data_IF_125906057591
#
_entry.id   IF_125906057591
#
_cell.length_a   1.000
_cell.length_b   1.000
_cell.length_c   1.000
_cell.angle_alpha   90.00
_cell.angle_beta   90.00
_cell.angle_gamma   90.00
#
_symmetry.space_group_name_H-M   'P 1'
#
loop_
_entity.id
_entity.type
_entity.pdbx_description
1 polymer ?
#
# COMPACT_ATOMS: atom_id res chain seq x y z
N UNK A 1 24.04 8.96 -25.29
CA UNK A 1 23.86 8.62 -26.02
C UNK A 1 25.05 7.02 -26.48
N UNK A 2 26.07 7.95 -26.06
CA UNK A 2 27.30 6.45 -26.00
C UNK A 2 26.94 5.58 -24.90
N UNK A 3 27.05 6.44 -23.38
CA UNK A 3 26.16 4.99 -22.05
C UNK A 3 25.48 4.20 -22.69
N UNK A 4 24.58 4.89 -23.63
CA UNK A 4 23.25 3.47 -23.95
C UNK A 4 23.86 2.57 -24.74
N UNK A 5 24.49 2.74 -25.88
CA UNK A 5 25.24 1.64 -26.64
C UNK A 5 26.08 0.90 -25.99
N UNK A 6 26.89 1.62 -24.94
CA UNK A 6 27.60 0.69 -24.23
C UNK A 6 27.35 -0.57 -23.27
N UNK A 7 26.19 0.17 -23.00
CA UNK A 7 25.01 -1.15 -21.79
C UNK A 7 24.30 -2.02 -22.50
N UNK A 8 23.77 -2.00 -24.15
CA UNK A 8 23.55 -2.71 -25.07
C UNK A 8 24.34 -3.35 -25.84
N UNK A 9 25.69 -3.26 -25.88
CA UNK A 9 27.04 -4.25 -25.98
C UNK A 9 27.27 -4.50 -25.19
N UNK A 10 27.57 -4.27 -23.65
CA UNK A 10 28.16 -5.15 -22.66
C UNK A 10 26.58 -6.53 -22.73
N UNK A 11 25.72 -5.82 -22.48
CA UNK A 11 24.34 -7.11 -23.12
C UNK A 11 24.54 -8.25 -23.57
N UNK A 12 24.57 -7.74 -24.95
CA UNK A 12 24.83 -8.43 -26.07
C UNK A 12 26.06 -9.38 -26.12
N UNK A 13 26.93 -9.07 -25.81
CA UNK A 13 28.19 -9.83 -25.76
C UNK A 13 28.70 -10.92 -24.54
N UNK A 14 27.54 -10.71 -23.65
CA UNK A 14 27.69 -12.00 -22.32
C UNK A 14 26.45 -12.50 -22.17
N UNK A 15 25.18 -12.59 -23.08
CA UNK A 15 24.19 -13.47 -23.13
C UNK A 15 23.88 -14.24 -24.32
N UNK A 16 25.01 -13.98 -25.47
CA UNK A 16 25.39 -15.39 -26.50
C UNK A 16 26.49 -15.91 -25.96
N UNK A 17 26.41 -17.53 -25.68
CA UNK A 17 26.95 -18.32 -25.69
C UNK A 17 28.00 -18.19 -27.37
N UNK A 18 29.48 -18.58 -26.84
CA UNK A 18 30.17 -18.38 -27.84
C UNK A 18 30.17 -18.95 -29.36
N UNK A 19 29.10 -20.49 -28.67
CA UNK A 19 28.59 -21.45 -29.48
C UNK A 19 26.96 -21.26 -30.58
N UNK A 20 26.27 -19.85 -29.78
CA UNK A 20 24.86 -19.62 -29.97
C UNK A 20 24.04 -20.36 -29.34
N UNK A 21 24.32 -21.44 -28.53
CA UNK A 21 23.48 -22.31 -27.69
C UNK A 21 23.29 -21.63 -26.52
N UNK A 22 21.83 -22.25 -25.98
CA UNK A 22 21.10 -21.46 -24.40
C UNK A 22 22.07 -21.82 -23.40
N UNK A 23 22.82 -20.85 -22.91
CA UNK A 23 23.37 -21.00 -21.81
C UNK A 23 22.80 -21.08 -20.48
N UNK A 24 22.44 -22.25 -19.65
CA UNK A 24 21.72 -22.72 -18.61
C UNK A 24 22.77 -23.22 -17.53
N UNK A 25 23.67 -22.11 -16.98
CA UNK A 25 24.64 -22.33 -15.58
C UNK A 25 23.90 -22.80 -14.78
N UNK A 26 22.82 -22.92 -14.38
CA UNK A 26 21.94 -23.45 -13.10
C UNK A 26 21.12 -24.51 -13.20
N UNK A 27 21.16 -25.09 -14.14
CA UNK A 27 20.27 -26.40 -14.69
C UNK A 27 20.16 -27.62 -13.89
N UNK A 28 21.32 -27.94 -14.05
CA UNK A 28 21.66 -29.06 -12.81
C UNK A 28 21.98 -29.24 -11.52
N UNK A 29 22.13 -27.68 -11.19
CA UNK A 29 21.93 -27.24 -9.07
C UNK A 29 20.28 -27.33 -9.31
N UNK A 30 19.82 -26.48 -10.00
CA UNK A 30 17.92 -26.13 -9.64
C UNK A 30 17.61 -27.69 -9.44
N UNK A 31 17.95 -28.61 -10.81
CA UNK A 31 17.17 -29.52 -10.87
C UNK A 31 17.70 -30.79 -9.59
N UNK A 32 18.68 -31.02 -9.37
CA UNK A 32 19.46 -31.83 -8.12
C UNK A 32 19.06 -31.61 -6.89
N UNK A 33 18.79 -29.82 -6.46
CA UNK A 33 18.24 -29.39 -5.30
C UNK A 33 16.86 -29.56 -5.03
N UNK A 34 15.77 -29.46 -6.36
CA UNK A 34 14.51 -30.28 -6.36
C UNK A 34 14.89 -31.42 -5.97
N UNK A 35 15.46 -32.40 -6.62
CA UNK A 35 15.20 -33.94 -6.55
C UNK A 35 15.56 -34.35 -4.75
N UNK A 36 16.12 -33.91 -4.64
CA UNK A 36 17.18 -33.52 -3.23
C UNK A 36 16.05 -32.79 -2.63
N UNK A 37 15.07 -32.35 -2.60
CA UNK A 37 13.91 -31.74 -1.28
C UNK A 37 12.98 -32.71 -1.65
N UNK A 38 12.31 -33.60 -2.99
CA UNK A 38 11.74 -34.38 -2.95
C UNK A 38 11.66 -35.76 -2.23
N UNK A 39 13.21 -35.96 -2.29
CA UNK A 39 13.49 -37.28 -1.59
C UNK A 39 13.21 -37.03 -0.21
N UNK A 40 13.18 -36.08 1.11
CA UNK A 40 13.03 -36.05 2.22
C UNK A 40 11.38 -35.62 2.15
N UNK A 41 10.45 -35.81 3.41
CA UNK A 41 9.56 -35.47 3.93
C UNK A 41 9.23 -34.25 4.36
N UNK A 42 7.89 -33.77 3.84
CA UNK A 42 7.32 -32.58 3.39
C UNK A 42 7.56 -32.27 5.05
N UNK A 43 8.16 -30.47 5.62
CA UNK A 43 8.61 -30.22 7.06
C UNK A 43 9.76 -30.59 7.81
N UNK A 44 10.26 -31.13 7.30
CA UNK A 44 11.25 -32.08 7.88
C UNK A 44 12.57 -31.40 8.00
N UNK A 45 13.31 -30.92 8.59
CA UNK A 45 14.20 -30.07 9.01
C UNK A 45 15.03 -30.33 7.46
N UNK A 46 15.56 -31.03 7.03
CA UNK A 46 15.96 -31.44 6.11
C UNK A 46 15.28 -31.01 4.53
N UNK A 47 14.08 -31.69 4.25
CA UNK A 47 13.58 -30.46 2.96
C UNK A 47 13.59 -29.31 3.34
N UNK A 48 13.53 -28.78 4.56
CA UNK A 48 13.46 -27.27 4.85
C UNK A 48 14.82 -26.47 4.69
N UNK A 49 16.04 -27.68 4.78
CA UNK A 49 17.16 -27.35 4.45
C UNK A 49 17.37 -27.41 3.03
N UNK A 50 17.22 -28.36 2.02
CA UNK A 50 16.99 -27.97 0.83
C UNK A 50 16.43 -27.43 -0.26
N UNK A 51 15.45 -26.74 0.56
CA UNK A 51 14.25 -25.56 0.32
C UNK A 51 15.46 -24.21 0.22
N UNK A 52 16.11 -24.09 1.74
CA UNK A 52 16.74 -23.13 1.92
C UNK A 52 17.60 -22.75 1.13
N UNK A 53 18.53 -23.94 0.78
CA UNK A 53 20.02 -24.03 -0.35
C UNK A 53 19.18 -23.25 -1.88
N UNK A 54 18.31 -24.17 -1.87
CA UNK A 54 17.66 -24.01 -3.48
C UNK A 54 17.26 -22.45 -3.82
N UNK A 55 16.49 -21.69 -2.38
CA UNK A 55 16.04 -20.02 -2.34
C UNK A 55 17.15 -19.74 -2.69
N UNK A 56 18.51 -19.75 -1.85
CA UNK A 56 19.48 -18.49 -1.47
C UNK A 56 20.31 -18.72 -2.63
N UNK A 57 20.09 -19.47 -3.95
CA UNK A 57 20.55 -19.34 -5.32
C UNK A 57 20.71 -17.98 -5.94
N UNK A 58 19.12 -17.72 -6.20
CA UNK A 58 18.64 -16.61 -6.09
C UNK A 58 19.42 -15.14 -5.68
N UNK A 59 19.53 -15.26 -4.16
CA UNK A 59 20.19 -14.36 -3.26
C UNK A 59 21.60 -14.48 -3.56
N UNK A 60 22.15 -15.28 -3.59
CA UNK A 60 23.71 -15.39 -4.06
C UNK A 60 24.26 -14.53 -5.32
N UNK A 61 23.08 -14.44 -6.38
CA UNK A 61 23.49 -13.83 -7.86
C UNK A 61 23.17 -12.12 -7.74
N UNK A 62 22.55 -12.08 -6.87
CA UNK A 62 22.00 -10.28 -6.40
C UNK A 62 22.88 -10.17 -5.04
N UNK A 63 24.06 -10.71 -4.45
CA UNK A 63 24.19 -10.27 -3.24
C UNK A 63 25.43 -9.19 -3.50
N UNK A 64 25.52 -8.17 -2.80
CA UNK A 64 26.89 -6.63 -3.16
C UNK A 64 26.36 -6.16 -4.17
N UNK A 65 25.02 -6.26 -5.04
CA UNK A 65 24.58 -5.09 -6.02
C UNK A 65 24.28 -4.14 -5.75
N UNK A 66 23.61 -4.35 -4.28
CA UNK A 66 23.18 -2.81 -3.16
C UNK A 66 23.89 -3.16 -2.08
N UNK A 67 24.49 -1.74 -1.96
CA UNK A 67 25.21 -1.62 0.36
C UNK A 67 24.46 -2.26 1.11
N UNK A 68 24.73 -2.92 1.50
CA UNK A 68 24.31 -3.29 2.98
C UNK A 68 25.37 -3.93 3.82
N UNK A 69 24.90 -2.91 5.38
CA UNK A 69 25.71 -3.40 6.38
C UNK A 69 25.85 -5.02 7.20
N UNK A 70 26.70 -5.90 7.28
CA UNK A 70 26.13 -7.19 7.77
C UNK A 70 26.92 -6.71 8.80
N UNK A 71 27.25 -7.79 9.96
CA UNK A 71 28.25 -7.83 11.19
C UNK A 71 28.43 -9.16 10.51
N UNK A 72 29.93 -8.80 10.50
CA UNK A 72 30.93 -9.96 10.19
C UNK A 72 31.48 -10.65 11.38
N UNK A 73 31.62 -12.11 12.05
CA UNK A 73 31.64 -12.74 13.37
C UNK A 73 33.41 -13.26 13.14
N UNK A 74 33.81 -13.14 12.40
CA UNK A 74 35.23 -13.31 12.24
C UNK A 74 36.43 -11.75 12.29
N UNK A 75 35.62 -10.98 11.95
CA UNK A 75 36.39 -9.62 12.01
C UNK A 75 35.83 -9.18 13.11
N UNK A 76 34.33 -9.59 13.45
CA UNK A 76 34.00 -8.91 14.44
C UNK A 76 33.32 -7.67 14.62
N UNK A 77 33.20 -7.52 13.58
CA UNK A 77 32.85 -5.61 13.41
C UNK A 77 31.82 -5.57 12.04
N UNK A 78 30.76 -4.43 11.93
CA UNK A 78 29.92 -4.22 10.52
C UNK A 78 30.76 -3.99 9.51
N UNK A 79 30.29 -4.84 8.21
CA UNK A 79 31.31 -4.62 7.16
C UNK A 79 30.15 -4.38 6.34
N UNK A 80 30.43 -3.82 5.08
CA UNK A 80 29.84 -3.87 3.82
C UNK A 80 29.87 -5.46 3.41
N UNK A 81 28.10 -6.09 2.90
CA UNK A 81 28.04 -7.35 2.79
C UNK A 81 28.90 -7.25 1.38
N UNK A 82 29.96 -8.46 1.02
CA UNK A 82 30.73 -7.97 -0.16
C UNK A 82 29.92 -9.18 -1.49
N UNK A 83 30.02 -9.42 -2.85
CA UNK A 83 29.83 -9.78 -4.18
C UNK A 83 30.51 -11.32 -3.23
N UNK A 84 29.00 -12.34 -3.55
CA UNK A 84 29.38 -13.84 -3.76
C UNK A 84 30.12 -13.94 -4.65
N UNK A 85 30.51 -15.44 -5.04
CA UNK A 85 31.38 -15.44 -5.98
C UNK A 85 30.61 -15.93 -7.42
N UNK A 86 29.31 -16.17 -7.34
CA UNK A 86 28.56 -15.90 -8.16
C UNK A 86 27.00 -14.59 -8.66
N UNK A 87 27.93 -13.50 -7.76
CA UNK A 87 27.32 -12.28 -8.49
C UNK A 87 27.16 -11.75 -9.63
N UNK A 88 25.83 -11.98 -9.79
CA UNK A 88 25.66 -11.04 -11.90
C UNK A 88 24.39 -10.54 -11.56
N UNK A 89 24.75 -9.73 -11.78
CA UNK A 89 23.37 -8.21 -12.13
C UNK A 89 22.46 -8.37 -13.21
N UNK A 90 23.12 -8.80 -14.21
CA UNK A 90 21.81 -9.21 -15.32
C UNK A 90 20.94 -10.98 -14.88
N UNK A 91 21.64 -11.90 -14.40
CA UNK A 91 20.95 -12.76 -14.22
C UNK A 91 20.14 -12.24 -12.91
N UNK A 92 20.36 -11.78 -11.62
CA UNK A 92 19.37 -11.44 -11.20
C UNK A 92 18.35 -10.54 -11.29
N UNK A 93 18.69 -9.91 -12.14
CA UNK A 93 17.50 -8.65 -13.18
C UNK A 93 16.57 -9.17 -13.54
N UNK A 94 17.40 -10.00 -14.19
CA UNK A 94 16.28 -11.19 -15.23
C UNK A 94 15.37 -12.17 -14.88
N UNK A 95 16.08 -12.86 -13.24
CA UNK A 95 15.21 -13.68 -12.70
C UNK A 95 13.53 -12.98 -12.24
N UNK A 96 13.84 -11.60 -10.98
CA UNK A 96 12.96 -11.03 -10.85
C UNK A 96 12.00 -10.08 -12.33
N UNK A 97 12.71 -9.91 -13.18
CA UNK A 97 12.31 -9.37 -15.00
C UNK A 97 11.03 -10.01 -15.12
N UNK A 98 11.65 -11.22 -15.09
CA UNK A 98 10.95 -12.47 -15.64
C UNK A 98 9.21 -12.58 -14.96
N UNK A 99 9.77 -13.04 -14.12
CA UNK A 99 8.92 -13.54 -12.74
C UNK A 99 7.29 -12.27 -12.40
N UNK A 100 7.80 -10.94 -12.66
CA UNK A 100 7.20 -9.78 -12.70
C UNK A 100 6.16 -9.71 -14.37
N UNK A 101 7.05 -9.95 -15.75
CA UNK A 101 6.51 -9.81 -16.41
C UNK A 101 5.19 -11.23 -16.83
N UNK A 102 5.68 -12.26 -15.98
CA UNK A 102 4.41 -13.28 -15.94
C UNK A 102 3.50 -13.03 -15.01
N UNK A 103 3.62 -12.61 -13.97
CA UNK A 103 2.58 -12.00 -12.98
C UNK A 103 1.77 -10.72 -13.92
N UNK A 104 2.38 -10.12 -14.56
CA UNK A 104 1.65 -8.81 -14.92
C UNK A 104 0.83 -9.06 -15.76
N UNK A 105 1.21 -9.75 -16.97
CA UNK A 105 0.51 -10.90 -18.21
C UNK A 105 -0.65 -10.95 -17.31
N UNK A 106 -0.55 -12.27 -16.53
CA UNK A 106 -1.83 -12.99 -15.78
C UNK A 106 -2.83 -11.80 -15.44
N UNK A 107 -2.70 -10.89 -14.06
CA UNK A 107 -3.12 -9.94 -13.68
C UNK A 107 -4.00 -9.00 -14.74
N UNK A 108 -3.19 -9.08 -15.79
CA UNK A 108 -3.63 -8.19 -17.04
C UNK A 108 -5.02 -8.90 -18.01
N UNK A 109 -5.17 -10.09 -17.66
CA UNK A 109 -5.57 -11.22 -18.68
C UNK A 109 -6.71 -11.43 -17.92
N UNK A 110 -6.43 -11.47 -16.17
CA UNK A 110 -7.93 -11.57 -15.60
C UNK A 110 -9.35 -11.22 -16.22
N UNK A 111 -10.45 -11.88 -16.33
CA UNK A 111 -11.53 -11.62 -16.94
C UNK A 111 -12.14 -10.36 -16.66
N UNK A 112 -13.02 -9.75 -17.60
CA UNK A 112 -13.35 -8.80 -17.14
C UNK A 112 -14.62 -9.14 -15.89
N UNK A 113 -14.80 -8.28 -15.18
CA UNK A 113 -15.60 -8.12 -13.92
C UNK A 113 -15.20 -9.09 -12.65
N UNK A 114 -13.98 -9.74 -13.08
CA UNK A 114 -13.44 -10.12 -11.74
C UNK A 114 -12.21 -9.11 -11.23
N UNK A 115 -12.08 -9.24 -10.01
CA UNK A 115 -11.02 -8.68 -9.42
C UNK A 115 -9.85 -9.10 -8.22
N UNK A 116 -9.27 -8.21 -8.99
CA UNK A 116 -7.05 -8.52 -8.07
C UNK A 116 -7.16 -7.90 -7.13
N UNK A 117 -7.57 -8.66 -5.93
CA UNK A 117 -7.52 -8.33 -4.60
C UNK A 117 -6.03 -7.96 -4.35
N UNK A 118 -5.09 -8.75 -4.52
CA UNK A 118 -3.95 -8.30 -3.95
C UNK A 118 -2.49 -9.15 -5.11
N UNK A 119 -1.52 -8.33 -5.10
CA UNK A 119 -0.59 -9.55 -5.83
C UNK A 119 1.03 -8.98 -4.87
N UNK A 120 1.26 -10.66 -5.18
CA UNK A 120 2.70 -10.79 -4.09
C UNK A 120 3.94 -10.39 -5.20
N UNK A 121 4.90 -10.61 -4.62
CA UNK A 121 6.36 -11.33 -5.48
C UNK A 121 6.44 -12.23 -6.71
N UNK A 122 5.43 -13.49 -6.53
CA UNK A 122 5.08 -14.87 -7.07
C UNK A 122 3.71 -15.59 -6.88
N UNK A 123 2.67 -14.76 -6.84
CA UNK A 123 1.75 -14.91 -6.84
C UNK A 123 0.51 -13.55 -6.65
N UNK A 124 -0.27 -13.84 -7.15
CA UNK A 124 -1.67 -12.80 -6.79
C UNK A 124 -3.20 -13.97 -6.20
N UNK A 125 -3.85 -12.78 -5.49
CA UNK A 125 -5.47 -13.10 -4.89
C UNK A 125 -6.60 -12.71 -6.20
N UNK A 126 -7.29 -13.38 -6.50
CA UNK A 126 -8.55 -13.26 -7.19
C UNK A 126 -9.29 -13.82 -6.77
N UNK A 127 -10.96 -13.47 -7.41
CA UNK A 127 -12.29 -13.91 -7.19
C UNK A 127 -12.17 -14.55 -8.81
N UNK A 128 -11.43 -14.78 -9.79
CA UNK A 128 -11.71 -15.47 -10.79
C UNK A 128 -11.36 -17.12 -10.35
N UNK A 129 -12.02 -17.91 -10.93
CA UNK A 129 -11.64 -19.13 -10.87
C UNK A 129 -10.29 -19.60 -11.82
N UNK A 130 -9.56 -20.43 -11.52
CA UNK A 130 -8.21 -21.35 -11.95
C UNK A 130 -8.53 -21.21 -13.32
N UNK A 131 -9.83 -22.29 -13.84
CA UNK A 131 -10.04 -22.60 -15.40
C UNK A 131 -10.74 -21.13 -16.12
N UNK A 132 -10.67 -19.84 -15.64
CA UNK A 132 -10.84 -18.29 -16.14
C UNK A 132 -9.83 -17.60 -16.49
N UNK A 133 -8.90 -17.94 -16.16
CA UNK A 133 -7.64 -17.84 -16.32
C UNK A 133 -6.74 -17.94 -17.66
N UNK A 134 -6.74 -16.82 -18.71
CA UNK A 134 -5.64 -17.01 -19.69
C UNK A 134 -4.79 -17.12 -19.68
N UNK A 135 -3.68 -18.30 -20.01
CA UNK A 135 -2.74 -18.63 -20.01
C UNK A 135 -1.73 -18.80 -21.38
N UNK A 136 -2.45 -18.18 -22.01
CA UNK A 136 -1.94 -18.21 -23.55
C UNK A 136 -0.60 -17.12 -23.98
N UNK A 137 -0.57 -16.45 -23.23
CA UNK A 137 0.36 -15.06 -22.93
C UNK A 137 1.20 -15.58 -23.41
N UNK A 138 2.17 -14.81 -23.95
CA UNK A 138 3.77 -15.20 -24.46
C UNK A 138 4.28 -15.56 -23.26
N UNK A 139 4.56 -14.52 -22.30
CA UNK A 139 5.16 -14.63 -21.06
C UNK A 139 5.17 -15.81 -20.45
N UNK A 140 3.24 -16.50 -20.39
CA UNK A 140 3.37 -17.55 -19.49
C UNK A 140 3.53 -18.96 -20.40
N UNK A 141 3.49 -18.65 -21.32
CA UNK A 141 3.73 -19.69 -21.97
C UNK A 141 5.03 -20.00 -22.31
N UNK A 142 6.37 -18.94 -22.35
CA UNK A 142 7.82 -18.72 -21.77
C UNK A 142 7.62 -19.64 -20.57
N UNK A 143 7.24 -19.96 -19.23
CA UNK A 143 6.85 -19.68 -17.83
C UNK A 143 7.11 -20.86 -17.87
N UNK A 144 5.95 -21.82 -18.54
CA UNK A 144 4.89 -22.94 -18.49
C UNK A 144 6.28 -23.69 -18.89
N UNK A 145 7.21 -23.39 -20.40
CA UNK A 145 7.80 -24.54 -20.99
C UNK A 145 9.12 -24.55 -19.73
N UNK A 146 9.27 -23.76 -19.47
CA UNK A 146 10.73 -23.68 -18.33
C UNK A 146 10.04 -24.51 -17.30
N UNK A 147 8.64 -24.29 -16.60
CA UNK A 147 8.29 -25.33 -15.86
C UNK A 147 8.28 -26.98 -16.52
N UNK A 148 7.74 -27.10 -17.38
CA UNK A 148 8.03 -28.86 -18.21
C UNK A 148 9.66 -29.21 -17.93
N UNK A 149 10.33 -28.28 -18.12
CA UNK A 149 11.84 -28.41 -18.19
C UNK A 149 12.15 -28.80 -16.87
N UNK A 150 12.28 -27.85 -16.25
CA UNK A 150 12.76 -28.01 -14.48
C UNK A 150 12.04 -29.19 -13.98
N UNK A 151 10.59 -29.28 -13.76
CA UNK A 151 9.89 -29.91 -12.92
C UNK A 151 8.47 -30.14 -13.88
N UNK A 152 8.77 -31.04 -14.53
CA UNK A 152 8.00 -32.03 -15.39
C UNK A 152 6.91 -32.59 -14.95
N UNK A 153 5.62 -32.58 -14.95
CA UNK A 153 4.51 -32.59 -14.21
C UNK A 153 3.61 -31.57 -13.53
N UNK A 154 4.26 -30.53 -13.43
CA UNK A 154 4.04 -29.16 -12.72
C UNK A 154 3.08 -28.23 -13.59
N UNK A 155 2.27 -27.70 -12.78
CA UNK A 155 1.53 -26.58 -13.70
C UNK A 155 2.46 -25.47 -12.94
N UNK A 156 2.36 -24.37 -14.02
CA UNK A 156 3.16 -22.63 -13.94
C UNK A 156 2.08 -22.17 -12.71
N UNK A 157 0.84 -22.57 -12.43
CA UNK A 157 -0.12 -21.96 -11.46
C UNK A 157 -0.46 -23.22 -10.50
N UNK A 158 -0.07 -22.92 -9.15
CA UNK A 158 -0.47 -23.65 -7.91
C UNK A 158 -1.60 -22.99 -7.35
N UNK A 159 -3.01 -23.57 -6.90
CA UNK A 159 -4.00 -22.85 -6.28
C UNK A 159 -3.72 -23.08 -4.74
N UNK A 160 -2.87 -22.49 -4.17
CA UNK A 160 -2.59 -22.51 -2.67
C UNK A 160 -4.03 -22.21 -1.44
N UNK A 161 -4.55 -21.26 -1.61
CA UNK A 161 -6.06 -21.44 -1.46
C UNK A 161 -7.41 -21.00 -1.97
N UNK A 162 -8.41 -21.40 -1.24
CA UNK A 162 -9.49 -20.93 -1.89
C UNK A 162 -10.50 -20.11 -0.90
N UNK A 163 -11.07 -19.48 -0.66
CA UNK A 163 -12.26 -18.56 0.88
C UNK A 163 -12.92 -17.93 0.12
N UNK A 164 -14.07 -17.93 0.94
CA UNK A 164 -15.51 -17.28 0.43
C UNK A 164 -15.40 -15.68 0.22
N UNK A 165 -14.60 -15.39 1.88
CA UNK A 165 -14.61 -13.73 2.16
C UNK A 165 -13.32 -13.40 2.56
N UNK A 166 -12.42 -12.36 2.07
CA UNK A 166 -11.44 -11.70 2.74
C UNK A 166 -11.46 -10.33 3.13
N UNK A 167 -10.58 -10.48 3.86
CA UNK A 167 -10.07 -9.01 4.23
C UNK A 167 -8.69 -8.45 4.30
N UNK A 168 -8.51 -7.93 3.11
CA UNK A 168 -7.65 -7.22 2.45
C UNK A 168 -7.40 -5.36 3.08
N UNK A 169 -6.63 -5.24 3.99
CA UNK A 169 -6.16 -4.03 4.10
C UNK A 169 -5.14 -3.41 3.56
N UNK A 170 -4.12 -4.00 3.68
CA UNK A 170 -2.69 -3.77 3.14
C UNK A 170 -1.99 -4.64 2.74
N UNK A 171 -0.51 -4.24 1.76
CA UNK A 171 0.37 -5.35 1.43
C UNK A 171 0.66 -6.39 2.62
N UNK A 172 0.31 -7.44 2.46
CA UNK A 172 0.88 -9.05 3.15
C UNK A 172 -0.18 -8.66 4.65
N UNK A 173 -1.06 -8.46 4.45
CA UNK A 173 -2.55 -8.10 5.13
C UNK A 173 -3.84 -8.75 4.82
N UNK A 174 -3.52 -10.30 4.96
CA UNK A 174 -4.72 -10.49 4.49
C UNK A 174 -5.13 -11.66 5.50
N UNK A 175 -6.44 -11.15 5.22
CA UNK A 175 -7.33 -12.57 6.70
C UNK A 175 -8.69 -12.99 5.98
N UNK A 176 -8.86 -14.49 6.21
CA UNK A 176 -9.67 -15.08 5.92
C UNK A 176 -11.15 -14.77 6.75
N UNK A 177 -11.75 -13.97 6.17
CA UNK A 177 -13.48 -13.67 6.81
C UNK A 177 -14.71 -14.73 7.12
N UNK A 178 -14.40 -15.48 5.85
CA UNK A 178 -15.40 -17.00 5.97
C UNK A 178 -14.71 -17.55 5.16
N UNK A 179 -14.33 -18.81 5.15
CA UNK A 179 -13.05 -19.46 5.04
C UNK A 179 -14.11 -20.84 3.67
N UNK A 180 -13.51 -21.31 3.46
CA UNK A 180 -14.16 -22.30 1.66
C UNK A 180 -13.77 -24.16 2.86
N UNK A 181 -14.83 -24.56 2.50
CA UNK A 181 -14.75 -26.21 3.35
C UNK A 181 -13.70 -26.66 3.21
N UNK A 182 -13.48 -27.83 4.54
CA UNK A 182 -11.88 -27.86 3.35
C UNK A 182 -10.63 -27.92 3.40
N UNK A 183 -10.50 -26.27 2.82
CA UNK A 183 -9.38 -25.11 2.13
C UNK A 183 -8.93 -24.48 3.37
N UNK A 184 -7.71 -24.41 3.18
CA UNK A 184 -6.77 -23.59 3.95
C UNK A 184 -6.96 -22.03 4.27
N UNK A 185 -6.86 -21.38 5.11
CA UNK A 185 -7.09 -20.02 5.45
C UNK A 185 -6.23 -19.15 4.78
N UNK A 186 -6.10 -17.95 4.27
CA UNK A 186 -5.46 -16.88 3.85
C UNK A 186 -5.25 -16.27 5.13
N UNK A 187 -3.91 -16.41 5.55
CA UNK A 187 -3.54 -15.94 6.53
C UNK A 187 -1.59 -14.65 6.87
N UNK A 188 -2.23 -13.71 6.58
CA UNK A 188 -1.08 -12.64 5.96
C UNK A 188 -1.10 -11.56 7.18
N UNK A 189 0.10 -11.76 7.92
CA UNK A 189 -0.83 -11.05 9.66
C UNK A 189 0.16 -9.77 9.61
N UNK A 190 0.82 -9.11 8.28
CA UNK A 190 1.31 -7.93 8.29
C UNK A 190 2.51 -7.68 9.03
N UNK A 191 2.89 -8.67 9.65
CA UNK A 191 4.13 -8.49 10.65
C UNK A 191 3.92 -8.76 12.29
N UNK A 192 2.71 -8.88 12.48
CA UNK A 192 2.11 -8.98 13.60
C UNK A 192 2.19 -10.61 14.37
N UNK A 193 2.51 -10.75 15.48
CA UNK A 193 2.81 -11.54 15.92
C UNK A 193 1.88 -11.99 17.23
N UNK A 194 0.66 -12.60 16.94
CA UNK A 194 -0.49 -13.00 17.97
C UNK A 194 -0.20 -13.14 18.91
N UNK A 195 -0.35 -12.46 20.40
CA UNK A 195 0.19 -12.43 21.62
C UNK A 195 -1.03 -11.71 22.20
N UNK A 196 -1.35 -12.14 23.43
CA UNK A 196 -1.78 -12.00 24.48
C UNK A 196 -1.47 -11.88 25.68
N UNK A 197 -1.49 -10.81 27.03
CA UNK A 197 -1.21 -10.55 27.84
C UNK A 197 -1.73 -12.26 28.54
N UNK A 198 -1.12 -12.68 29.47
CA UNK A 198 -0.91 -13.45 30.55
C UNK A 198 -1.80 -13.06 31.62
N UNK A 199 -2.19 -14.13 32.27
CA UNK A 199 -3.68 -14.21 33.47
C UNK A 199 -3.34 -12.81 34.54
N UNK A 200 -1.80 -12.87 34.81
CA UNK A 200 -1.01 -12.03 35.92
C UNK A 200 -0.71 -10.59 35.20
N UNK A 201 -0.73 -10.11 33.66
CA UNK A 201 -0.40 -9.52 32.89
C UNK A 201 1.12 -8.71 32.93
N UNK A 202 1.86 -9.61 34.06
CA UNK A 202 3.41 -9.22 33.49
C UNK A 202 4.03 -9.66 32.51
N UNK A 203 3.64 -10.29 31.54
CA UNK A 203 3.93 -10.67 30.57
C UNK A 203 2.96 -11.42 29.23
N UNK A 204 3.30 -11.98 27.95
CA UNK A 204 2.39 -11.68 27.09
C UNK A 204 2.51 -13.77 26.63
N UNK A 205 1.70 -14.27 25.87
CA UNK A 205 1.77 -15.56 25.65
C UNK A 205 1.44 -15.58 24.07
N UNK A 206 1.72 -16.69 23.10
CA UNK A 206 1.48 -16.76 22.27
C UNK A 206 -0.13 -16.85 21.99
N UNK A 207 -0.92 -16.66 21.14
CA UNK A 207 -2.10 -17.39 20.68
C UNK A 207 -1.70 -18.76 20.24
N UNK A 208 -2.35 -19.92 20.24
CA UNK A 208 -2.67 -20.84 19.32
C UNK A 208 -2.85 -20.88 18.33
N UNK A 209 -2.05 -21.65 16.91
CA UNK A 209 -2.17 -21.35 15.88
C UNK A 209 -3.37 -21.37 15.85
N UNK A 210 -4.33 -22.43 15.57
CA UNK A 210 -5.82 -22.37 15.21
C UNK A 210 -6.26 -21.56 15.06
N UNK A 211 -6.08 -20.36 16.53
CA UNK A 211 -6.90 -19.10 16.72
C UNK A 211 -6.72 -17.89 16.10
N UNK A 212 -5.06 -18.20 15.24
CA UNK A 212 -4.44 -17.09 14.54
C UNK A 212 -5.52 -16.19 13.84
N UNK A 213 -6.02 -16.84 12.77
CA UNK A 213 -6.72 -16.23 11.94
C UNK A 213 -8.37 -15.72 12.62
N UNK A 214 -8.92 -15.88 13.96
CA UNK A 214 -9.63 -15.20 14.31
C UNK A 214 -9.15 -13.71 14.92
N UNK A 215 -8.14 -14.40 15.65
CA UNK A 215 -7.40 -13.06 16.47
C UNK A 215 -7.10 -12.05 15.52
N UNK A 216 -6.74 -12.32 14.19
CA UNK A 216 -6.05 -11.35 13.36
C UNK A 216 -7.20 -10.97 12.62
N UNK A 217 -8.15 -11.04 12.49
CA UNK A 217 -9.38 -10.83 11.72
C UNK A 217 -10.01 -9.86 13.17
N UNK A 218 -10.50 -9.73 14.07
CA UNK A 218 -11.01 -9.14 14.84
C UNK A 218 -9.48 -7.89 14.87
N UNK A 219 -8.53 -8.05 15.29
CA UNK A 219 -7.67 -7.26 15.36
C UNK A 219 -7.75 -6.19 13.79
N UNK A 220 -7.99 -6.76 12.79
CA UNK A 220 -8.13 -5.92 11.11
C UNK A 220 -9.31 -5.25 11.36
N UNK A 221 -10.21 -5.61 11.97
CA UNK A 221 -12.05 -5.10 12.17
C UNK A 221 -11.92 -4.01 13.20
N UNK A 222 -11.36 -4.34 14.39
CA UNK A 222 -11.33 -3.54 15.43
C UNK A 222 -10.48 -2.80 15.71
N UNK A 223 -9.46 -2.68 14.46
CA UNK A 223 -8.07 -1.41 14.79
C UNK A 223 -8.38 -0.32 15.75
N UNK A 224 -7.65 0.26 16.30
CA UNK A 224 -7.77 1.74 16.38
C UNK A 224 -6.29 2.52 16.57
N UNK A 225 -6.58 3.55 16.17
CA UNK A 225 -5.11 4.55 15.75
C UNK A 225 -4.65 4.35 17.20
N UNK A 226 -3.12 4.32 16.45
CA UNK A 226 -2.17 4.44 18.09
C UNK A 226 -1.67 2.76 18.56
N UNK A 227 -2.39 2.20 18.19
CA UNK A 227 -2.85 0.81 18.73
C UNK A 227 -1.27 0.20 19.08
N UNK A 228 -1.09 0.24 19.94
CA UNK A 228 0.55 -1.27 20.17
C UNK A 228 0.47 -2.72 20.32
N UNK A 229 1.25 -3.21 19.79
CA UNK A 229 1.52 -4.76 19.50
C UNK A 229 3.32 -5.22 20.39
N UNK A 230 3.01 -6.19 20.67
CA UNK A 230 4.53 -7.00 21.41
C UNK A 230 4.79 -7.50 20.54
N UNK A 231 5.76 -7.81 20.21
CA UNK A 231 6.78 -8.73 19.51
C UNK A 231 7.87 -9.44 20.43
N UNK A 232 8.31 -10.73 20.06
CA UNK A 232 9.20 -11.42 20.61
C UNK A 232 10.57 -11.59 19.56
N UNK A 233 11.17 -10.35 18.98
CA UNK A 233 12.12 -11.03 18.26
C UNK A 233 13.40 -11.86 18.67
N UNK A 234 14.27 -12.32 18.28
CA UNK A 234 15.86 -13.06 18.63
C UNK A 234 16.66 -12.08 18.81
N UNK A 235 17.69 -11.92 19.44
CA UNK A 235 18.65 -11.40 19.72
C UNK A 235 19.15 -11.08 18.47
N UNK A 236 20.11 -10.24 17.57
CA UNK A 236 20.81 -10.28 16.58
C UNK A 236 22.47 -10.87 16.98
N UNK A 237 22.85 -11.30 16.17
CA UNK A 237 24.57 -11.70 16.14
C UNK A 237 25.52 -10.61 16.89
N UNK A 238 24.99 -9.63 16.60
CA UNK A 238 25.82 -8.04 16.90
C UNK A 238 25.82 -7.60 18.30
N UNK A 239 24.16 -8.19 19.12
CA UNK A 239 23.84 -8.03 20.67
C UNK A 239 24.39 -9.02 21.01
N UNK A 240 24.33 -10.43 21.00
CA UNK A 240 25.07 -11.21 21.31
C UNK A 240 26.59 -10.94 21.88
N UNK A 241 27.41 -10.65 20.74
CA UNK A 241 28.38 -10.44 20.36
C UNK A 241 28.66 -9.32 21.63
N UNK A 242 27.90 -8.18 21.93
CA UNK A 242 28.17 -7.39 22.19
C UNK A 242 27.94 -7.11 24.31
N UNK A 243 27.24 -7.41 23.90
CA UNK A 243 26.60 -8.06 25.60
C UNK A 243 27.02 -9.66 26.08
N UNK A 244 27.89 -10.14 25.29
CA UNK A 244 28.39 -11.41 25.46
C UNK A 244 27.21 -12.46 26.41
N UNK A 245 26.13 -12.63 25.47
CA UNK A 245 25.21 -13.74 25.80
C UNK A 245 25.00 -14.35 24.66
N UNK A 246 24.14 -15.00 25.10
CA UNK A 246 23.37 -16.10 24.21
C UNK A 246 22.08 -15.81 23.60
N UNK A 247 21.90 -16.56 22.80
CA UNK A 247 20.28 -16.42 21.90
C UNK A 247 19.11 -16.25 22.97
N UNK A 248 18.76 -14.93 23.32
CA UNK A 248 17.33 -14.32 23.77
C UNK A 248 16.53 -13.87 23.18
N UNK A 249 15.28 -14.08 23.55
CA UNK A 249 14.30 -13.94 23.31
C UNK A 249 13.97 -11.92 23.89
N UNK A 250 13.41 -11.61 22.66
CA UNK A 250 13.58 -10.17 23.81
C UNK A 250 11.72 -9.64 23.56
N UNK A 251 11.68 -9.24 24.43
CA UNK A 251 9.75 -8.22 24.64
C UNK A 251 10.09 -6.71 23.85
N UNK A 252 9.98 -6.63 22.40
CA UNK A 252 9.54 -5.20 22.06
C UNK A 252 8.02 -4.79 21.63
N UNK A 253 7.97 -3.42 22.01
CA UNK A 253 6.80 -2.67 21.54
C UNK A 253 6.67 -2.14 20.76
N UNK A 254 5.96 -1.81 19.55
CA UNK A 254 5.89 -1.22 18.59
C UNK A 254 4.35 -0.75 17.99
N UNK A 255 4.03 0.26 17.56
CA UNK A 255 2.79 0.80 17.01
C UNK A 255 2.67 -0.28 16.20
N UNK A 256 1.46 -0.86 15.89
CA UNK A 256 0.71 -1.26 14.72
C UNK A 256 1.01 -0.49 13.61
N UNK A 257 0.56 -0.94 12.77
CA UNK A 257 0.45 -0.21 11.40
C UNK A 257 -0.28 -1.06 10.19
N UNK A 258 -1.58 -1.51 10.61
CA UNK A 258 -2.70 -2.20 9.97
C UNK A 258 -3.77 -1.02 8.81
N UNK A 259 -3.74 0.13 8.72
CA UNK A 259 -3.80 1.10 7.51
C UNK A 259 -2.83 0.99 6.50
N UNK A 260 -4.42 0.92 5.32
CA UNK A 260 -3.64 0.63 3.87
C UNK A 260 -2.27 1.81 3.63
N UNK A 261 -1.38 1.29 3.07
CA UNK A 261 -0.40 1.61 2.61
C UNK A 261 0.15 2.66 1.49
N UNK A 262 -1.24 2.64 0.77
CA UNK A 262 -0.98 3.65 -0.53
C UNK A 262 0.25 3.65 -1.61
N UNK A 263 -0.19 2.24 -1.50
CA UNK A 263 0.93 1.65 -3.02
C UNK A 263 0.53 1.96 -4.00
N UNK A 264 -1.17 2.01 -4.19
CA UNK A 264 -2.21 2.19 -5.17
C UNK A 264 -2.87 3.36 -4.66
N UNK A 265 -3.52 4.45 -5.61
CA UNK A 265 -3.96 4.98 -5.55
C UNK A 265 -5.61 4.35 -5.00
N UNK A 266 -6.40 4.73 -3.85
CA UNK A 266 -7.37 4.69 -3.46
C UNK A 266 -8.70 5.04 -4.43
N UNK A 267 -9.69 4.14 -4.26
CA UNK A 267 -11.03 5.40 -4.73
C UNK A 267 -12.11 4.45 -4.38
N UNK A 268 -13.26 5.13 -4.38
CA UNK A 268 -14.34 4.50 -3.64
C UNK A 268 -14.85 3.30 -4.74
N UNK A 269 -15.59 2.31 -3.35
CA UNK A 269 -15.66 0.78 -4.38
C UNK A 269 -16.83 0.57 -4.31
N UNK A 270 -17.29 -0.99 -3.34
CA UNK A 270 -18.61 -0.86 -3.97
C UNK A 270 -19.76 -0.96 -2.51
N UNK A 271 -19.32 -0.09 -1.89
CA UNK A 271 -19.16 0.61 -0.80
C UNK A 271 -19.26 -0.11 0.72
N UNK A 272 -20.12 -0.04 1.23
CA UNK A 272 -20.28 -0.85 2.35
C UNK A 272 -20.71 -2.70 2.59
N UNK A 273 -19.82 -3.00 3.09
CA UNK A 273 -20.20 -4.96 2.78
C UNK A 273 -19.81 -5.31 4.27
N UNK A 274 -20.45 -6.26 4.38
CA UNK A 274 -20.83 -6.98 5.67
C UNK A 274 -19.77 -8.02 6.03
N UNK A 275 -19.08 -7.88 7.05
CA UNK A 275 -18.34 -9.01 8.00
C UNK A 275 -18.40 -9.16 9.01
N UNK A 276 -19.05 -10.99 9.29
CA UNK A 276 -19.45 -11.04 10.12
C UNK A 276 -20.77 -10.23 10.57
N UNK A 277 -20.72 -9.41 11.72
CA UNK A 277 -22.29 -9.07 12.33
C UNK A 277 -21.88 -7.47 11.70
N UNK A 278 -20.62 -6.82 11.56
CA UNK A 278 -20.50 -5.09 11.26
C UNK A 278 -20.14 -5.61 10.29
N UNK A 279 -20.45 -3.55 9.36
CA UNK A 279 -20.01 -3.35 8.11
C UNK A 279 -19.13 -2.36 7.94
N UNK A 280 -18.26 -2.89 7.11
CA UNK A 280 -16.66 -2.00 6.55
C UNK A 280 -17.11 -1.46 4.91
N UNK A 281 -16.18 -0.24 4.97
CA UNK A 281 -16.16 0.02 3.03
C UNK A 281 -15.15 -0.75 2.75
N UNK A 282 -15.48 -0.84 1.71
CA UNK A 282 -14.84 -1.45 0.41
C UNK A 282 -14.03 -0.53 -0.49
N UNK A 283 -13.06 -0.48 -0.70
CA UNK A 283 -12.38 0.63 -1.52
C UNK A 283 -11.66 -0.29 -2.69
N UNK A 284 -11.66 0.60 -3.39
CA UNK A 284 -11.29 0.06 -5.07
C UNK A 284 -9.72 0.78 -5.18
N UNK A 285 -8.44 -0.15 -5.87
CA UNK A 285 -7.58 0.56 -6.42
C UNK A 285 -7.14 0.89 -7.62
N UNK A 286 -6.26 2.25 -7.98
CA UNK A 286 -5.90 2.56 -9.44
C UNK A 286 -4.57 2.52 -9.50
N UNK A 287 -3.73 2.68 -10.54
CA UNK A 287 -1.87 3.09 -10.50
C UNK A 287 -2.09 4.58 -10.16
N UNK A 288 -1.20 5.12 -10.06
CA UNK A 288 -0.77 6.32 -9.32
C UNK A 288 -0.37 6.89 -10.95
N UNK A 289 -0.63 8.19 -11.16
CA UNK A 289 0.15 8.87 -12.65
C UNK A 289 1.41 9.13 -12.43
N UNK A 290 1.66 9.87 -11.49
CA UNK A 290 2.54 10.58 -11.13
C UNK A 290 2.94 9.92 -9.47
N UNK A 291 4.56 9.55 -9.37
CA UNK A 291 5.17 9.52 -8.47
C UNK A 291 4.96 10.36 -7.10
N UNK A 292 5.47 11.73 -7.56
CA UNK A 292 5.25 13.15 -6.75
C UNK A 292 4.21 12.77 -5.58
N UNK A 293 2.89 12.05 -6.37
CA UNK A 293 1.78 12.45 -5.55
C UNK A 293 1.73 10.82 -4.84
N UNK A 294 2.00 9.80 -4.98
CA UNK A 294 2.53 8.98 -4.35
C UNK A 294 2.92 9.19 -3.05
N UNK A 295 3.97 10.05 -3.44
CA UNK A 295 4.90 10.31 -2.06
C UNK A 295 4.31 11.36 -1.10
N UNK A 296 3.37 12.43 -1.96
CA UNK A 296 2.47 13.02 -0.82
C UNK A 296 1.59 12.85 -0.09
N UNK A 297 1.01 12.09 -0.76
CA UNK A 297 -0.49 11.48 -0.19
C UNK A 297 0.27 10.41 1.22
N UNK A 298 1.49 9.47 0.82
CA UNK A 298 1.79 8.58 1.91
C UNK A 298 2.21 9.29 2.80
N UNK A 299 3.26 10.37 2.96
CA UNK A 299 3.11 11.81 3.48
C UNK A 299 2.22 12.21 4.44
N UNK A 300 1.12 12.57 4.02
CA UNK A 300 0.23 13.18 4.53
C UNK A 300 -0.52 11.99 5.40
N UNK A 301 -0.70 10.80 4.25
CA UNK A 301 -1.84 9.84 5.50
C UNK A 301 -0.65 8.93 6.76
N UNK A 302 0.93 9.49 6.61
CA UNK A 302 1.31 8.87 7.90
C UNK A 302 1.55 9.46 8.91
N UNK A 303 0.72 11.03 9.10
CA UNK A 303 0.63 11.82 9.98
C UNK A 303 -0.92 11.48 10.41
N UNK A 304 -2.28 11.51 9.60
CA UNK A 304 -2.91 11.60 9.84
C UNK A 304 -4.00 10.04 10.45
N UNK A 305 -3.26 8.45 9.82
CA UNK A 305 -3.43 7.63 10.60
C UNK A 305 -2.92 7.44 12.15
N UNK A 306 -1.99 8.39 12.80
CA UNK A 306 -2.11 8.66 13.76
C UNK A 306 -3.01 8.34 14.87
N UNK A 307 -4.35 9.26 14.34
CA UNK A 307 -5.53 9.59 14.85
C UNK A 307 -6.56 9.14 14.51
N UNK A 308 -6.79 8.88 12.91
CA UNK A 308 -7.73 8.03 12.32
C UNK A 308 -7.65 6.63 12.10
N UNK A 309 -8.64 5.86 11.52
CA UNK A 309 -8.70 4.54 10.92
C UNK A 309 -9.66 4.96 9.61
N UNK A 310 -9.68 4.32 8.26
CA UNK A 310 -10.53 4.12 7.17
C UNK A 310 -11.48 2.62 7.57
N UNK A 311 -12.57 2.93 8.09
CA UNK A 311 -13.50 1.40 8.76
C UNK A 311 -15.09 1.98 7.65
N UNK A 312 -15.15 2.82 7.79
CA UNK A 312 -16.72 3.46 7.73
C UNK A 312 -16.57 3.75 6.62
N UNK A 313 -17.70 4.99 5.98
CA UNK A 313 -17.50 5.83 4.92
C UNK A 313 -17.52 7.32 5.53
N UNK A 314 -17.56 6.80 6.69
CA UNK A 314 -17.46 8.76 7.60
C UNK A 314 -15.97 8.53 7.81
N UNK A 315 -14.92 7.60 7.99
CA UNK A 315 -13.24 7.84 7.85
C UNK A 315 -13.33 8.33 6.71
N UNK A 316 -13.83 7.46 5.79
CA UNK A 316 -13.56 7.66 4.02
C UNK A 316 -13.64 9.27 3.58
N UNK A 317 -14.65 9.56 3.94
CA UNK A 317 -15.05 11.11 3.75
C UNK A 317 -13.63 12.43 4.92
N UNK A 318 -13.69 11.95 5.92
CA UNK A 318 -12.88 12.25 6.58
C UNK A 318 -11.24 12.60 6.34
N UNK A 319 -10.79 11.46 5.49
CA UNK A 319 -9.55 10.61 4.95
C UNK A 319 -9.32 11.83 3.45
N UNK A 320 -10.44 12.21 3.02
CA UNK A 320 -10.48 12.78 1.52
C UNK A 320 -10.82 14.38 1.65
N UNK A 321 -11.33 14.51 2.84
CA UNK A 321 -11.63 16.41 3.48
C UNK A 321 -9.99 16.32 3.55
N UNK A 322 -9.08 15.84 4.75
CA UNK A 322 -8.34 16.16 4.80
C UNK A 322 -7.28 16.04 3.85
N UNK A 323 -7.04 15.26 2.91
CA UNK A 323 -5.64 15.12 1.91
C UNK A 323 -6.63 16.14 0.83
N UNK A 324 -7.67 16.57 0.72
CA UNK A 324 -7.91 17.81 0.20
C UNK A 324 -7.42 19.02 0.05
N UNK A 325 -7.96 19.09 1.28
CA UNK A 325 -7.62 20.48 2.35
C UNK A 325 -6.24 20.63 2.12
N UNK A 326 -5.55 19.54 2.32
CA UNK A 326 -3.96 19.73 2.56
C UNK A 326 -3.32 20.54 1.91
N UNK A 327 -3.85 19.79 0.25
CA UNK A 327 -3.27 19.96 -1.36
C UNK A 327 -3.53 21.46 -1.99
N UNK A 328 -4.70 21.74 -0.98
CA UNK A 328 -5.44 23.49 -1.09
C UNK A 328 -4.47 23.92 -0.36
N UNK A 329 -3.92 23.99 0.76
CA UNK A 329 -3.12 24.82 1.54
C UNK A 329 -1.91 25.03 0.98
N UNK A 330 -1.23 23.53 0.49
CA UNK A 330 -0.14 23.82 -0.14
C UNK A 330 -0.29 24.38 -1.60
N UNK A 331 -1.06 24.67 -2.23
CA UNK A 331 -1.39 25.22 -3.25
C UNK A 331 -1.58 26.82 -3.08
N UNK A 332 -1.91 27.42 -2.08
CA UNK A 332 -2.37 28.64 -1.69
C UNK A 332 -0.82 28.89 -0.91
N UNK A 333 -0.25 28.27 -0.49
CA UNK A 333 0.99 28.56 0.23
C UNK A 333 2.17 29.04 -0.68
N UNK A 334 2.59 28.37 -1.94
CA UNK A 334 2.62 28.60 -3.33
C UNK A 334 2.77 29.66 -3.55
N UNK A 335 1.48 30.20 -3.88
CA UNK A 335 0.90 31.50 -4.36
C UNK A 335 0.97 32.52 -3.61
N UNK A 336 1.87 32.71 -2.15
CA UNK A 336 1.99 33.32 -1.28
C UNK A 336 1.18 34.15 -0.19
N UNK A 337 0.06 33.23 -0.56
CA UNK A 337 -1.08 33.20 0.55
C UNK A 337 -0.36 32.92 1.73
N UNK A 338 -0.63 33.97 2.68
CA UNK A 338 -0.08 33.41 4.12
C UNK A 338 -1.41 33.78 5.43
N UNK A 339 -2.26 33.41 4.36
CA UNK A 339 -3.56 32.68 5.03
C UNK A 339 -3.76 31.50 6.29
N UNK A 340 -3.95 31.82 7.58
CA UNK A 340 -4.06 30.56 8.83
C UNK A 340 -5.26 30.27 8.41
N UNK A 341 -5.17 29.30 7.46
CA UNK A 341 -6.23 28.16 7.91
C UNK A 341 -6.09 27.16 8.59
N UNK A 342 -7.48 27.10 9.29
CA UNK A 342 -7.50 26.37 10.05
C UNK A 342 -8.22 24.91 9.97
N UNK A 343 -7.40 24.00 10.37
CA UNK A 343 -8.12 22.94 9.76
C UNK A 343 -9.69 22.38 10.26
N UNK A 344 -9.94 22.96 11.56
CA UNK A 344 -11.29 22.97 11.94
C UNK A 344 -12.84 23.23 10.66
N UNK A 345 -12.35 24.31 9.83
CA UNK A 345 -12.88 24.85 8.96
C UNK A 345 -12.93 23.96 7.41
N UNK A 346 -12.27 22.95 7.36
CA UNK A 346 -12.03 22.29 5.84
C UNK A 346 -12.10 22.88 4.95
N UNK A 347 -12.48 22.22 3.51
CA UNK A 347 -12.83 22.72 2.45
C UNK A 347 -13.38 23.15 1.99
N UNK A 348 -14.77 23.16 3.65
CA UNK A 348 -15.99 24.06 3.07
C UNK A 348 -15.31 25.85 3.93
N UNK A 349 -14.96 25.43 4.64
CA UNK A 349 -14.09 27.04 5.15
C UNK A 349 -13.61 27.70 4.14
N UNK A 350 -12.58 27.14 3.66
CA UNK A 350 -11.46 27.76 2.41
C UNK A 350 -12.73 28.26 0.90
N UNK A 351 -13.98 27.64 1.05
CA UNK A 351 -14.65 27.84 -0.13
C UNK A 351 -15.40 28.94 0.11
N UNK A 352 -15.95 28.79 1.37
CA UNK A 352 -16.80 30.40 2.23
C UNK A 352 -15.76 31.45 2.09
N UNK A 353 -14.80 31.27 2.25
CA UNK A 353 -13.75 32.46 2.43
C UNK A 353 -13.41 32.97 1.13
N UNK A 354 -13.34 32.11 0.18
CA UNK A 354 -13.51 32.73 -1.24
C UNK A 354 -14.72 33.08 -1.66
N UNK A 355 -15.95 32.62 -1.34
CA UNK A 355 -17.14 33.45 -1.72
C UNK A 355 -17.27 34.80 -0.87
N UNK A 356 -16.67 35.15 0.21
CA UNK A 356 -16.49 36.09 1.28
C UNK A 356 -16.01 37.20 0.48
N UNK A 357 -15.09 37.07 0.13
CA UNK A 357 -13.84 37.57 -0.76
C UNK A 357 -14.54 38.09 -2.30
N UNK A 358 -15.18 37.27 -2.93
CA UNK A 358 -16.18 37.31 -4.30
C UNK A 358 -16.96 38.56 -3.83
N UNK A 359 -18.25 38.03 -2.77
CA UNK A 359 -19.41 38.89 -1.83
C UNK A 359 -18.78 40.08 -1.77
N UNK A 360 -17.30 40.59 -1.17
CA UNK A 360 -16.91 41.77 -0.75
C UNK A 360 -17.23 42.48 -1.85
N UNK A 361 -16.37 42.12 -2.77
CA UNK A 361 -15.71 42.87 -3.91
C UNK A 361 -16.23 42.76 -5.53
N UNK A 362 -17.77 42.49 -5.50
CA UNK A 362 -18.57 41.78 -6.38
C UNK A 362 -18.11 40.95 -7.55
N UNK A 363 -17.43 40.07 -7.32
CA UNK A 363 -16.61 39.28 -8.20
C UNK A 363 -17.77 37.92 -8.59
N UNK A 364 -17.07 37.49 -9.95
CA UNK A 364 -17.94 36.58 -10.86
C UNK A 364 -18.91 36.25 -10.41
N UNK A 365 -19.87 37.03 -10.72
CA UNK A 365 -21.57 36.99 -10.71
C UNK A 365 -22.07 37.19 -9.36
N UNK A 366 -21.19 37.19 -8.27
CA UNK A 366 -21.81 37.36 -6.94
C UNK A 366 -22.34 38.81 -6.97
N UNK A 367 -23.28 39.41 -6.12
CA UNK A 367 -23.26 40.75 -6.45
C UNK A 367 -23.83 41.04 -4.68
N UNK A 368 -23.93 42.10 -3.82
CA UNK A 368 -24.02 42.80 -2.57
C UNK A 368 -25.41 42.72 -2.63
N UNK A 369 -26.38 41.79 -2.28
CA UNK A 369 -27.79 41.77 -2.32
C UNK A 369 -28.12 42.15 -0.94
N UNK A 370 -27.29 41.75 0.26
CA UNK A 370 -27.71 41.94 1.38
C UNK A 370 -26.24 42.94 2.34
N UNK A 371 -26.69 42.88 3.27
CA UNK A 371 -26.28 43.82 4.22
C UNK A 371 -24.42 42.80 5.05
N UNK A 372 -23.39 43.24 5.30
CA UNK A 372 -22.66 41.89 5.69
C UNK A 372 -23.17 41.32 7.03
N UNK A 373 -24.16 42.08 8.04
CA UNK A 373 -23.95 41.58 9.11
C UNK A 373 -25.23 40.06 9.01
N UNK A 374 -26.30 40.33 7.53
CA UNK A 374 -27.26 39.53 7.61
C UNK A 374 -26.46 38.42 6.67
N UNK A 375 -25.55 39.38 6.27
CA UNK A 375 -24.59 37.67 5.17
C UNK A 375 -24.03 36.48 6.62
N UNK A 376 -23.42 37.16 7.77
CA UNK A 376 -22.67 36.83 8.49
C UNK A 376 -24.12 36.09 9.58
N UNK A 377 -25.33 36.14 9.75
CA UNK A 377 -25.82 35.36 10.10
C UNK A 377 -26.82 34.57 9.25
N UNK A 378 -27.07 34.63 8.50
CA UNK A 378 -27.30 33.97 7.22
C UNK A 378 -26.42 32.28 6.81
N UNK A 379 -25.21 32.66 6.73
CA UNK A 379 -24.14 31.40 6.62
C UNK A 379 -23.82 30.83 8.19
N UNK A 380 -24.15 31.55 9.11
CA UNK A 380 -23.84 30.75 10.41
C UNK A 380 -25.36 30.02 10.61
N UNK A 381 -26.46 30.92 10.13
CA UNK A 381 -27.96 29.57 10.30
C UNK A 381 -27.71 28.56 9.69
N UNK A 382 -27.07 28.59 7.82
CA UNK A 382 -26.87 27.42 7.42
C UNK A 382 -25.72 26.43 7.61
N UNK A 383 -25.37 26.44 8.82
CA UNK A 383 -24.33 25.71 9.38
C UNK A 383 -22.80 26.46 9.09
N UNK A 384 -22.33 27.28 8.27
CA UNK A 384 -21.15 27.61 8.64
C UNK A 384 -20.42 28.45 9.12
N UNK A 385 -20.26 28.85 10.20
CA UNK A 385 -19.92 29.53 11.53
C UNK A 385 -19.15 30.71 10.55
N UNK A 386 -19.80 32.12 10.54
CA UNK A 386 -19.13 33.24 10.06
C UNK A 386 -19.82 34.44 10.75
N UNK A 387 -18.77 35.25 11.28
CA UNK A 387 -18.72 36.58 12.09
C UNK A 387 -18.40 37.66 11.26
N UNK A 388 -19.40 39.21 11.88
CA UNK A 388 -19.34 39.87 10.88
C UNK A 388 -17.89 40.49 10.42
N UNK A 389 -17.74 40.26 11.46
CA UNK A 389 -15.87 40.46 11.58
C UNK A 389 -15.12 39.48 9.79
N UNK A 390 -15.07 38.00 9.86
CA UNK A 390 -14.94 37.90 8.47
C UNK A 390 -15.52 38.35 7.28
N UNK A 391 -16.21 38.58 7.43
CA UNK A 391 -17.09 39.51 6.30
C UNK A 391 -16.61 40.70 5.87
N UNK A 392 -15.82 41.61 7.13
CA UNK A 392 -15.14 42.74 6.46
C UNK A 392 -14.03 42.75 6.32
N UNK A 393 -13.40 41.38 6.89
CA UNK A 393 -11.75 41.68 7.24
C UNK A 393 -11.53 40.88 5.04
N UNK A 394 -12.70 40.27 4.69
CA UNK A 394 -12.22 39.53 3.18
C UNK A 394 -13.01 40.45 2.11
N UNK A 395 -12.98 42.00 2.42
CA UNK A 395 -12.84 43.56 1.28
C UNK A 395 -10.93 43.19 0.82
N UNK A 396 -10.09 42.74 1.96
CA UNK A 396 -9.05 43.22 1.78
C UNK A 396 -8.39 41.63 1.37
N UNK A 397 -8.88 40.10 1.03
CA UNK A 397 -8.56 39.30 0.40
C UNK A 397 -8.30 39.25 -0.62
N UNK A 398 -7.58 38.52 -0.99
CA UNK A 398 -7.28 37.80 -2.47
C UNK A 398 -8.50 36.76 -2.86
N UNK A 399 -8.77 36.68 -3.99
CA UNK A 399 -9.49 35.25 -4.81
C UNK A 399 -8.49 35.22 -5.08
N UNK A 400 -8.78 33.19 -5.48
CA UNK A 400 -7.63 32.62 -6.17
C UNK A 400 -8.37 31.49 -7.25
N UNK A 401 -8.24 31.91 -7.98
CA UNK A 401 -9.10 30.84 -9.23
C UNK A 401 -8.96 29.47 -9.48
N UNK A 402 -9.81 28.83 -9.31
CA UNK A 402 -9.95 26.94 -9.32
C UNK A 402 -8.84 26.14 -8.61
N UNK A 403 -8.96 26.44 -7.21
CA UNK A 403 -8.00 25.84 -6.22
C UNK A 403 -8.85 24.78 -5.28
N UNK A 404 -10.16 24.97 -5.70
CA UNK A 404 -10.58 23.88 -4.70
C UNK A 404 -11.15 23.04 -5.24
N UNK A 405 -10.52 21.56 -5.11
CA UNK A 405 -11.16 20.38 -4.98
C UNK A 405 -12.91 20.12 -4.91
N UNK A 406 -13.40 19.36 -5.53
CA UNK A 406 -15.08 19.20 -5.37
C UNK A 406 -15.16 18.13 -4.22
N UNK A 407 -15.76 18.37 -3.36
CA UNK A 407 -15.97 17.01 -2.22
C UNK A 407 -17.56 17.73 -1.65
N UNK A 408 -17.96 16.14 -1.22
CA UNK A 408 -19.40 15.93 -0.74
C UNK A 408 -19.89 17.37 -0.30
N UNK A 409 -19.18 17.40 1.22
CA UNK A 409 -19.44 18.75 2.00
C UNK A 409 -19.20 20.45 1.51
N UNK A 410 -18.61 20.20 0.12
CA UNK A 410 -18.29 21.11 -0.15
C UNK A 410 -19.79 21.89 -1.27
N UNK A 411 -20.07 20.46 -1.83
CA UNK A 411 -21.05 20.82 -2.72
C UNK A 411 -22.35 20.87 -1.92
N UNK A 412 -22.64 20.79 -0.86
CA UNK A 412 -23.50 20.99 0.51
C UNK A 412 -24.01 23.00 0.59
N UNK A 413 -22.08 23.44 0.81
CA UNK A 413 -22.61 25.00 0.47
C UNK A 413 -22.85 25.20 -0.44
N UNK A 414 -21.78 24.92 -1.83
CA UNK A 414 -22.33 25.36 -3.25
C UNK A 414 -23.82 25.30 -3.55
N UNK A 415 -24.50 24.19 -3.38
CA UNK A 415 -26.07 24.09 -3.25
C UNK A 415 -26.51 25.20 -2.54
N UNK A 416 -25.86 25.34 -1.06
CA UNK A 416 -26.79 26.50 -0.49
C UNK A 416 -26.48 27.95 -1.05
N UNK A 417 -25.33 28.35 -1.06
CA UNK A 417 -24.47 29.52 -2.05
C UNK A 417 -25.56 29.56 -3.22
N UNK A 418 -25.75 28.79 -4.54
CA UNK A 418 -26.48 28.88 -5.34
C UNK A 418 -27.80 29.29 -5.27
N UNK A 419 -28.68 28.81 -4.40
CA UNK A 419 -29.82 29.10 -3.70
C UNK A 419 -30.12 30.19 -3.72
N UNK A 420 -29.27 31.16 -3.09
CA UNK A 420 -29.15 32.70 -2.74
C UNK A 420 -28.58 33.55 -4.08
N UNK A 421 -27.72 33.03 -4.68
CA UNK A 421 -26.50 33.68 -5.73
C UNK A 421 -27.18 33.13 -7.11
N UNK A 422 -27.85 32.73 -7.35
CA UNK A 422 -27.96 31.99 -8.76
C UNK A 422 -26.61 32.38 -9.89
N UNK A 423 -26.39 33.59 -10.13
CA UNK A 423 -25.21 34.17 -11.16
C UNK A 423 -23.70 33.86 -10.47
N UNK A 424 -23.70 32.75 -9.78
CA UNK A 424 -22.21 32.33 -9.44
C UNK A 424 -22.26 31.64 -10.34
N UNK A 425 -20.33 31.79 -10.63
CA UNK A 425 -19.76 31.47 -11.46
C UNK A 425 -18.84 30.45 -10.53
N UNK A 426 -19.74 28.89 -10.77
CA UNK A 426 -18.68 27.90 -9.76
C UNK A 426 -17.53 27.53 -9.88
N UNK A 427 -17.27 27.44 -11.43
CA UNK A 427 -16.02 27.21 -12.33
C UNK A 427 -14.34 28.10 -12.15
N UNK A 428 -15.21 29.01 -11.18
CA UNK A 428 -14.31 30.15 -10.46
C UNK A 428 -13.75 29.37 -9.72
N UNK A 429 -14.11 29.02 -8.49
CA UNK A 429 -13.68 28.28 -7.66
C UNK A 429 -13.37 26.48 -7.59
N UNK A 430 -14.00 26.67 -8.08
CA UNK A 430 -13.48 24.21 -8.42
C UNK A 430 -12.17 24.23 -9.08
N UNK A 431 -11.69 23.67 -8.35
CA UNK A 431 -10.63 22.53 -9.65
C UNK A 431 -11.28 21.70 -10.34
N UNK A 432 -11.45 21.80 -11.90
CA UNK A 432 -11.77 21.05 -12.97
C UNK A 432 -11.39 19.70 -13.12
#
# INVERSE_FOLDING_TARGET
TAYRRQRQMCIRDRCDAEDGGDSRIFEEFTTGIRDLRRSFTKGSPDELYAKLIGNSLYGKTAQGLKKKTVFDTHGMKSIELPPSKITNAIIAAHTTGFIRAVLSEQIARVPAGKTVISATTDGFITDAELSELDLTGPMAIRYQALCDRVAPDTSMLEMKHKVRQLVAVKTRGQITAIPFEGEKSILAKAGVSPLVPNEDKTGFIPVPVDQHNGFMLDLFLNRVPGQRTTSKPFTSIREQWRNNTDVVRLTREATLNLEYDFKRYLVEGDGMIAVGDDTHISLHTKPWKHIDDAETTRALHSGWKRQHCIKNNGDWLDWTEHAAFSLVRARLKNQGCHIRLTAKKGLAGVFCRMFLVAFTNELHGIKKTMKYAELATWLSDAGYPTSLEDVKNSRRGNFYENIIPSSARMEELAYVLLERFPDMDLSKFLDQ
#
